data_IF_920468925805
#
_entry.id   IF_920468925805
#
_cell.length_a   1.000
_cell.length_b   1.000
_cell.length_c   1.000
_cell.angle_alpha   90.00
_cell.angle_beta   90.00
_cell.angle_gamma   90.00
#
_symmetry.space_group_name_H-M   'P 1'
#
loop_
_entity.id
_entity.type
_entity.pdbx_description
1 polymer ?
#
# COMPACT_ATOMS: atom_id res chain seq x y z
N UNK A 1 46.50 -25.62 -54.77
CA UNK A 1 46.53 -26.15 -53.90
C UNK A 1 45.08 -26.92 -53.63
N UNK A 2 44.94 -28.14 -53.48
CA UNK A 2 43.79 -29.14 -53.45
C UNK A 2 43.77 -29.70 -51.87
N UNK A 3 42.32 -29.63 -51.46
CA UNK A 3 41.77 -30.58 -50.99
C UNK A 3 40.11 -29.66 -50.47
N UNK A 4 39.37 -31.23 -51.21
CA UNK A 4 38.48 -31.38 -51.39
C UNK A 4 37.26 -31.48 -49.74
N UNK A 5 36.19 -31.25 -50.29
CA UNK A 5 34.98 -31.59 -50.01
C UNK A 5 34.99 -31.29 -48.66
N UNK A 6 33.24 -31.53 -48.00
CA UNK A 6 32.09 -31.47 -47.96
C UNK A 6 31.24 -30.46 -47.72
N UNK A 7 30.36 -30.29 -48.84
CA UNK A 7 29.19 -30.33 -49.07
C UNK A 7 28.15 -30.82 -48.27
N UNK A 8 26.63 -30.35 -48.47
CA UNK A 8 25.51 -30.53 -48.02
C UNK A 8 25.18 -29.94 -46.47
N UNK A 9 23.94 -29.16 -46.93
CA UNK A 9 23.13 -28.52 -47.25
C UNK A 9 22.02 -27.69 -46.07
N UNK A 10 21.24 -26.52 -46.49
CA UNK A 10 19.87 -26.47 -46.87
C UNK A 10 19.78 -25.03 -47.11
N UNK A 11 18.52 -25.50 -48.47
CA UNK A 11 18.01 -24.49 -48.96
C UNK A 11 17.36 -23.25 -48.23
N UNK A 12 17.43 -22.38 -48.50
CA UNK A 12 16.96 -20.93 -48.39
C UNK A 12 15.93 -20.73 -49.31
N UNK A 13 14.62 -21.16 -49.22
CA UNK A 13 13.63 -20.94 -49.30
C UNK A 13 13.26 -19.75 -47.81
N UNK A 14 12.86 -18.36 -49.17
CA UNK A 14 11.84 -17.41 -48.92
C UNK A 14 10.59 -17.25 -47.74
N UNK A 15 10.15 -17.50 -46.95
CA UNK A 15 8.25 -17.01 -46.55
C UNK A 15 8.80 -15.96 -45.15
N UNK A 16 8.23 -15.16 -45.56
CA UNK A 16 7.48 -13.78 -45.16
C UNK A 16 6.84 -14.45 -43.82
N UNK A 17 7.82 -13.25 -42.43
CA UNK A 17 7.15 -13.30 -41.61
C UNK A 17 7.45 -11.64 -41.08
N UNK A 18 6.06 -10.95 -41.26
CA UNK A 18 5.96 -9.75 -40.79
C UNK A 18 6.43 -9.24 -39.06
N UNK A 19 7.31 -8.38 -39.43
CA UNK A 19 7.64 -8.61 -37.90
C UNK A 19 6.52 -7.37 -37.35
N UNK A 20 5.19 -7.44 -36.98
CA UNK A 20 4.78 -6.96 -35.73
C UNK A 20 5.56 -6.53 -34.92
N UNK A 21 6.57 -5.24 -35.29
CA UNK A 21 6.65 -4.24 -34.39
C UNK A 21 5.38 -4.15 -33.08
N UNK A 22 5.52 -4.75 -31.78
CA UNK A 22 4.63 -4.66 -30.72
C UNK A 22 5.27 -3.75 -29.95
N UNK A 23 4.81 -2.29 -29.98
CA UNK A 23 5.32 -1.43 -29.12
C UNK A 23 4.90 -1.92 -27.74
N UNK A 24 5.98 -2.39 -27.22
CA UNK A 24 6.16 -2.69 -26.26
C UNK A 24 6.56 -1.35 -25.60
N UNK A 25 5.40 -0.26 -24.97
CA UNK A 25 5.44 0.86 -24.32
C UNK A 25 6.23 0.07 -23.06
N UNK A 26 7.67 0.43 -22.35
CA UNK A 26 7.90 0.26 -21.56
C UNK A 26 7.08 0.74 -20.58
N UNK A 27 6.59 0.08 -19.67
CA UNK A 27 5.50 0.59 -18.43
C UNK A 27 6.73 0.59 -17.27
N UNK A 28 6.69 1.76 -16.70
CA UNK A 28 7.60 2.30 -15.96
C UNK A 28 7.63 1.29 -14.14
N UNK A 29 8.28 1.32 -14.30
CA UNK A 29 8.36 0.19 -12.77
C UNK A 29 7.59 0.34 -11.87
N UNK A 30 7.16 1.99 -11.65
CA UNK A 30 5.70 1.95 -11.31
C UNK A 30 4.85 1.59 -11.43
N UNK A 31 3.84 1.36 -12.61
CA UNK A 31 3.13 0.92 -13.29
C UNK A 31 2.77 -0.99 -13.09
N UNK A 32 4.40 -1.64 -13.10
CA UNK A 32 4.57 -2.79 -12.96
C UNK A 32 4.47 -2.99 -10.80
N UNK A 33 4.90 -2.23 -10.18
CA UNK A 33 4.33 -2.75 -8.97
C UNK A 33 3.39 -2.44 -8.61
N UNK A 34 2.40 -1.53 -9.16
CA UNK A 34 0.84 -1.27 -9.03
C UNK A 34 0.21 -2.43 -9.98
N UNK A 35 0.30 -2.88 -10.65
CA UNK A 35 0.15 -4.65 -11.44
C UNK A 35 0.27 -5.90 -10.51
N UNK A 36 1.50 -5.50 -9.59
CA UNK A 36 1.87 -6.86 -8.32
C UNK A 36 0.55 -6.80 -7.89
N UNK A 37 0.68 -5.35 -7.02
CA UNK A 37 -0.31 -5.26 -5.92
C UNK A 37 -1.87 -5.91 -6.11
N UNK A 38 -2.04 -5.61 -7.45
CA UNK A 38 -3.59 -5.94 -7.63
C UNK A 38 -3.87 -7.60 -8.07
N UNK A 39 -2.92 -8.33 -8.19
CA UNK A 39 -2.92 -9.64 -7.53
C UNK A 39 -2.49 -10.55 -6.07
N UNK A 40 -2.23 -9.15 -4.87
CA UNK A 40 -2.68 -9.77 -3.73
C UNK A 40 -4.63 -9.94 -3.54
N UNK A 41 -4.43 -11.37 -4.24
CA UNK A 41 -5.57 -12.22 -3.52
C UNK A 41 -5.51 -12.30 -1.90
N UNK A 42 -6.31 -11.38 -1.07
CA UNK A 42 -6.20 -11.75 0.13
C UNK A 42 -6.72 -13.04 0.85
N UNK A 43 -5.73 -13.60 1.82
CA UNK A 43 -6.04 -15.00 2.29
C UNK A 43 -6.99 -14.02 3.35
N UNK A 44 -7.72 -13.68 3.65
CA UNK A 44 -8.61 -13.08 4.81
C UNK A 44 -10.05 -13.73 4.81
N UNK A 45 -10.72 -14.28 5.21
CA UNK A 45 -11.50 -14.95 5.81
C UNK A 45 -12.69 -14.23 6.69
N UNK A 46 -13.32 -13.42 5.59
CA UNK A 46 -14.29 -12.23 6.46
C UNK A 46 -15.67 -12.90 6.89
N UNK A 47 -16.43 -13.27 7.97
CA UNK A 47 -17.75 -13.45 8.58
C UNK A 47 -18.30 -12.40 8.74
N UNK A 48 -19.66 -12.16 7.94
CA UNK A 48 -20.54 -11.09 8.35
C UNK A 48 -21.59 -11.58 9.58
N UNK A 49 -22.01 -11.28 10.79
CA UNK A 49 -23.06 -11.69 11.38
C UNK A 49 -24.34 -11.55 10.99
N UNK A 50 -25.61 -12.04 11.33
CA UNK A 50 -26.71 -11.38 11.28
C UNK A 50 -26.95 -9.99 11.45
N UNK A 51 -26.05 -9.21 12.24
CA UNK A 51 -26.43 -7.72 13.05
C UNK A 51 -25.43 -7.09 11.68
N UNK A 52 -24.60 -7.70 10.60
CA UNK A 52 -23.72 -6.73 9.62
C UNK A 52 -22.42 -6.69 10.10
N UNK A 53 -22.00 -7.19 11.53
CA UNK A 53 -20.51 -7.21 12.31
C UNK A 53 -19.88 -8.12 11.49
N UNK A 54 -18.53 -7.40 11.23
CA UNK A 54 -17.45 -8.39 10.39
C UNK A 54 -16.47 -8.84 11.34
N UNK A 55 -15.99 -10.04 11.08
CA UNK A 55 -15.00 -10.58 11.84
C UNK A 55 -13.98 -11.30 11.25
N UNK A 56 -13.03 -11.59 10.89
CA UNK A 56 -11.93 -12.33 10.17
C UNK A 56 -11.10 -13.92 11.33
N UNK A 57 -11.41 -14.57 10.02
CA UNK A 57 -11.32 -16.29 11.25
C UNK A 57 -9.96 -16.73 10.89
N UNK A 58 -8.77 -15.75 10.15
CA UNK A 58 -7.76 -16.98 9.92
C UNK A 58 -6.40 -14.98 9.87
N UNK A 59 -6.75 -14.21 10.72
CA UNK A 59 -5.80 -13.34 10.94
C UNK A 59 -4.51 -13.64 11.87
N UNK A 60 -3.56 -12.81 12.01
CA UNK A 60 -2.37 -13.26 12.60
C UNK A 60 -2.41 -13.14 14.22
N UNK A 61 -1.54 -13.68 14.98
CA UNK A 61 -1.55 -13.09 16.13
C UNK A 61 -0.14 -12.51 16.21
N UNK A 62 -0.47 -11.23 16.59
CA UNK A 62 0.76 -10.00 16.48
C UNK A 62 0.38 -9.45 17.99
N UNK A 63 2.19 -10.05 18.66
CA UNK A 63 2.28 -9.51 20.02
C UNK A 63 2.68 -8.26 19.99
N UNK A 64 2.78 -7.65 21.17
CA UNK A 64 3.26 -6.10 21.26
C UNK A 64 4.40 -5.58 21.20
N UNK A 65 5.73 -6.68 21.22
CA UNK A 65 6.59 -6.65 20.74
C UNK A 65 6.83 -7.19 19.63
N UNK A 66 6.59 -7.63 18.54
CA UNK A 66 6.20 -7.89 16.97
C UNK A 66 5.80 -6.59 16.93
N UNK A 67 4.63 -5.53 17.47
CA UNK A 67 4.20 -4.75 16.66
C UNK A 67 5.03 -3.72 16.68
N UNK A 68 5.59 -3.41 18.29
CA UNK A 68 6.22 -2.14 18.44
C UNK A 68 7.57 -2.36 17.93
N UNK A 69 8.15 -3.19 17.49
CA UNK A 69 9.66 -3.37 16.38
C UNK A 69 9.31 -3.64 14.95
N UNK A 70 7.81 -3.45 14.62
CA UNK A 70 7.95 -2.85 12.85
C UNK A 70 7.52 -1.72 12.65
N UNK A 71 6.40 -0.72 13.57
CA UNK A 71 6.20 0.27 13.90
C UNK A 71 7.64 1.08 14.36
N UNK A 72 8.38 0.76 14.87
CA UNK A 72 9.36 1.92 15.02
C UNK A 72 10.41 2.54 14.12
N UNK A 73 9.97 2.58 12.76
CA UNK A 73 11.09 2.57 11.97
C UNK A 73 10.02 2.53 10.93
N UNK A 74 10.10 3.49 9.94
CA UNK A 74 9.16 3.91 8.68
C UNK A 74 7.85 4.38 8.26
N UNK A 75 6.75 3.76 7.83
CA UNK A 75 5.98 3.81 7.75
C UNK A 75 5.02 2.84 7.13
N UNK A 76 3.32 3.09 6.65
CA UNK A 76 2.86 2.64 6.01
C UNK A 76 1.88 3.37 5.18
N UNK A 77 2.43 2.69 3.75
CA UNK A 77 1.76 3.43 2.72
C UNK A 77 0.64 2.59 1.67
N UNK A 78 -0.79 2.97 1.94
CA UNK A 78 -1.98 2.57 1.27
C UNK A 78 -1.61 1.84 -0.11
N UNK A 79 -1.52 0.66 -0.50
CA UNK A 79 -1.96 0.28 -1.89
C UNK A 79 -3.33 0.34 -2.06
N UNK A 80 -4.32 -0.57 -1.55
CA UNK A 80 -5.58 0.01 -2.10
C UNK A 80 -6.61 -0.60 -0.75
N UNK A 81 -7.55 -0.10 -0.63
CA UNK A 81 -8.99 -0.80 0.23
C UNK A 81 -10.20 -1.10 -1.22
N UNK A 82 -10.68 -2.27 -0.30
CA UNK A 82 -11.86 -2.98 -0.72
C UNK A 82 -13.15 -3.32 0.37
N UNK A 83 -14.13 -3.07 0.04
CA UNK A 83 -15.30 -3.06 0.79
C UNK A 83 -15.23 -4.60 1.13
N UNK A 84 -15.87 -5.04 2.07
CA UNK A 84 -16.46 -6.23 2.84
C UNK A 84 -17.96 -6.06 2.00
N UNK A 85 -18.38 -7.31 1.66
CA UNK A 85 -19.96 -7.29 1.39
C UNK A 85 -20.47 -7.51 2.06
N UNK A 86 -21.37 -8.23 2.06
CA UNK A 86 -22.54 -8.86 2.79
C UNK A 86 -22.79 -10.38 3.77
N UNK A 87 -22.06 -11.11 1.79
CA UNK A 87 -22.02 -12.19 1.99
C UNK A 87 -20.20 -12.15 2.09
N UNK A 88 -18.95 -11.71 3.04
CA UNK A 88 -18.31 -11.90 3.44
C UNK A 88 -17.11 -11.64 1.88
N UNK A 89 -17.56 -11.50 0.86
CA UNK A 89 -16.62 -11.24 -0.37
C UNK A 89 -16.29 -9.91 -0.24
N UNK A 90 -14.64 -9.62 -0.74
CA UNK A 90 -14.15 -8.15 -1.16
C UNK A 90 -14.97 -7.85 -2.32
N UNK A 91 -15.50 -6.77 -2.29
CA UNK A 91 -15.21 -6.15 -3.83
C UNK A 91 -14.70 -5.92 -4.84
N UNK A 92 -14.96 -6.32 -6.18
CA UNK A 92 -14.02 -6.04 -7.23
C UNK A 92 -13.16 -5.02 -7.04
N UNK A 93 -13.67 -3.96 -6.86
CA UNK A 93 -13.61 -2.27 -7.16
C UNK A 93 -12.62 -2.03 -6.09
N UNK A 94 -11.76 -1.25 -6.30
CA UNK A 94 -10.66 -0.30 -5.45
C UNK A 94 -12.11 0.87 -4.78
N UNK A 95 -11.99 1.11 -3.65
CA UNK A 95 -12.73 1.75 -3.01
C UNK A 95 -12.22 3.32 -3.32
N UNK A 96 -11.11 3.31 -3.29
CA UNK A 96 -10.36 5.08 -2.79
C UNK A 96 -9.85 5.23 -4.52
N UNK A 97 -9.86 4.44 -5.48
CA UNK A 97 -9.69 4.11 -7.02
C UNK A 97 -11.07 4.29 -7.83
N UNK A 98 -12.50 4.10 -6.68
CA UNK A 98 -13.52 4.40 -7.36
C UNK A 98 -13.98 5.42 -7.07
N UNK A 99 -13.56 6.43 -6.11
CA UNK A 99 -14.64 7.79 -5.44
C UNK A 99 -13.30 8.80 -5.75
N UNK A 100 -14.31 10.17 -6.11
CA UNK A 100 -13.61 11.38 -6.26
C UNK A 100 -13.20 11.99 -4.77
N UNK A 101 -12.41 12.37 -4.75
CA UNK A 101 -12.57 13.70 -3.83
C UNK A 101 -12.12 13.10 -2.24
N UNK A 102 -11.83 11.97 -1.62
CA UNK A 102 -11.86 11.27 -1.08
C UNK A 102 -9.80 10.51 -1.20
N UNK A 103 -9.30 10.48 -0.08
CA UNK A 103 -7.86 10.03 -0.28
C UNK A 103 -7.62 9.12 0.98
N UNK A 104 -7.40 7.49 1.01
CA UNK A 104 -6.59 6.91 1.60
C UNK A 104 -5.65 7.23 2.70
N UNK A 105 -5.69 7.57 4.12
CA UNK A 105 -4.94 7.29 5.10
C UNK A 105 -3.72 6.54 4.83
N UNK A 106 -2.65 7.41 5.20
CA UNK A 106 -1.08 6.61 5.47
C UNK A 106 -0.39 6.68 6.38
N UNK A 107 0.21 5.94 7.42
CA UNK A 107 0.63 6.31 8.74
C UNK A 107 2.11 6.13 9.00
N UNK A 108 2.25 6.72 10.36
CA UNK A 108 4.03 6.44 10.46
C UNK A 108 3.80 6.30 12.01
N UNK A 109 5.19 5.92 12.57
CA UNK A 109 5.21 6.03 13.89
C UNK A 109 6.43 6.78 14.40
N UNK A 110 6.49 7.72 15.36
CA UNK A 110 7.54 8.58 15.77
C UNK A 110 7.33 8.99 16.90
N UNK A 111 8.36 8.97 17.69
CA UNK A 111 8.52 9.69 19.14
C UNK A 111 6.91 9.29 19.83
N UNK A 112 7.24 7.99 19.90
CA UNK A 112 5.86 7.68 20.89
C UNK A 112 4.20 7.93 20.35
N UNK A 113 3.91 8.53 19.07
CA UNK A 113 3.15 8.79 18.32
C UNK A 113 2.52 8.43 17.39
N UNK A 114 1.63 8.49 16.63
CA UNK A 114 0.67 7.77 15.18
C UNK A 114 0.47 9.26 14.51
N UNK A 115 1.31 9.39 13.13
CA UNK A 115 1.17 10.28 12.43
C UNK A 115 0.43 9.93 11.20
N UNK A 116 -0.51 10.47 10.42
CA UNK A 116 -1.01 10.42 9.40
C UNK A 116 -0.98 11.50 8.65
N UNK A 117 -1.00 10.42 7.63
CA UNK A 117 -1.02 11.54 6.25
C UNK A 117 -1.60 11.13 4.80
N UNK A 118 -2.35 12.32 4.40
CA UNK A 118 -3.44 11.88 3.21
C UNK A 118 -3.57 13.51 1.89
N UNK A 119 -3.57 13.12 0.93
CA UNK A 119 -4.04 14.42 0.15
C UNK A 119 -5.70 15.03 0.53
N UNK A 120 -5.42 16.18 0.62
CA UNK A 120 -7.27 16.69 1.36
C UNK A 120 -7.10 17.45 0.16
N UNK A 121 -8.48 16.89 -0.44
CA UNK A 121 -8.93 17.53 -1.76
C UNK A 121 -9.50 18.52 -1.58
N UNK A 122 -9.79 19.35 0.03
CA UNK A 122 -10.66 20.21 0.02
C UNK A 122 -9.73 21.56 0.13
N UNK A 123 -8.27 21.13 0.61
CA UNK A 123 -6.85 21.74 0.73
C UNK A 123 -6.04 22.04 -0.36
N UNK A 124 -6.27 21.19 -1.66
CA UNK A 124 -5.17 21.03 -2.15
C UNK A 124 -3.81 20.36 -2.13
N UNK A 125 -3.67 20.17 -0.97
CA UNK A 125 -2.67 19.71 -0.55
C UNK A 125 -2.59 18.23 0.04
N UNK A 126 -1.53 17.76 0.67
CA UNK A 126 -1.03 16.61 1.38
C UNK A 126 -1.10 17.62 3.12
N UNK A 127 -1.99 16.74 4.02
CA UNK A 127 -1.92 17.77 5.34
C UNK A 127 -1.55 16.22 5.86
N UNK A 128 -1.20 16.76 7.54
CA UNK A 128 -0.11 15.42 8.46
C UNK A 128 -1.12 15.67 9.82
N UNK A 129 -1.69 14.66 10.35
CA UNK A 129 -1.68 14.93 12.28
C UNK A 129 -1.27 14.14 12.76
N UNK A 130 -1.06 14.41 14.01
CA UNK A 130 -0.48 13.39 15.28
C UNK A 130 -1.41 12.87 16.54
N UNK A 131 -1.53 11.94 16.72
CA UNK A 131 -2.53 11.50 17.59
C UNK A 131 -1.59 10.60 18.30
N UNK A 132 -2.15 10.09 19.97
CA UNK A 132 -1.96 9.34 20.76
C UNK A 132 -2.54 7.71 20.16
N UNK A 133 -1.59 6.56 20.19
CA UNK A 133 -2.00 5.03 20.14
C UNK A 133 -1.68 4.67 20.96
N UNK A 134 -2.88 3.07 21.25
CA UNK A 134 -2.45 2.01 21.63
C UNK A 134 -2.71 0.75 21.08
N UNK A 135 -1.58 -0.34 21.24
CA UNK A 135 -1.66 -1.09 20.82
C UNK A 135 -2.44 -2.61 21.58
N UNK A 136 -3.44 -3.35 21.49
CA UNK A 136 -4.04 -4.55 21.92
C UNK A 136 -3.87 -5.49 21.33
N UNK A 137 -2.64 -6.36 21.79
CA UNK A 137 -2.05 -7.41 21.34
C UNK A 137 -3.25 -8.73 21.17
N UNK A 138 -4.10 -8.89 22.59
CA UNK A 138 -4.99 -9.95 22.38
C UNK A 138 -6.19 -9.35 21.47
N UNK A 139 -6.61 -8.51 21.31
CA UNK A 139 -7.59 -8.39 20.09
C UNK A 139 -6.85 -7.78 18.59
N UNK A 140 -5.42 -8.20 18.31
CA UNK A 140 -5.01 -6.82 17.89
C UNK A 140 -5.63 -5.84 16.98
N UNK A 141 -6.19 -4.53 18.05
CA UNK A 141 -6.51 -3.73 17.48
C UNK A 141 -5.43 -2.28 17.67
N UNK A 142 -5.39 -1.96 16.90
CA UNK A 142 -4.69 -0.42 17.25
C UNK A 142 -5.60 0.63 17.65
N UNK A 143 -5.89 1.82 18.49
CA UNK A 143 -6.71 2.70 18.99
C UNK A 143 -5.99 3.61 18.66
N UNK A 144 -6.33 4.76 17.80
CA UNK A 144 -6.10 5.47 17.49
C UNK A 144 -7.09 7.10 18.00
N UNK A 145 -6.33 7.76 19.20
CA UNK A 145 -7.53 8.44 19.94
C UNK A 145 -7.78 9.67 19.21
N UNK A 146 -9.04 9.92 19.41
CA UNK A 146 -9.68 10.91 18.42
C UNK A 146 -10.31 10.57 17.00
N UNK A 147 -9.50 9.59 16.85
CA UNK A 147 -9.68 9.23 14.82
C UNK A 147 -10.38 7.97 14.49
N UNK A 148 -9.60 6.59 14.80
CA UNK A 148 -10.11 5.43 13.97
C UNK A 148 -9.37 4.31 15.54
N UNK A 149 -10.27 3.15 15.15
CA UNK A 149 -10.23 2.02 15.84
C UNK A 149 -9.79 1.03 14.92
N UNK A 150 -8.80 0.45 14.73
CA UNK A 150 -8.24 -0.41 13.21
C UNK A 150 -7.79 -1.81 14.02
N UNK A 151 -8.53 -2.61 13.32
CA UNK A 151 -8.11 -4.44 13.26
C UNK A 151 -6.90 -4.86 12.28
N UNK A 152 -5.55 -4.95 13.21
CA UNK A 152 -4.72 -5.68 12.29
C UNK A 152 -4.66 -6.87 12.20
N UNK A 153 -5.13 -7.40 10.82
CA UNK A 153 -5.37 -8.87 10.53
C UNK A 153 -3.97 -9.27 10.03
N UNK A 154 -2.88 -8.65 9.31
CA UNK A 154 -1.74 -9.12 9.70
C UNK A 154 -0.88 -8.25 9.61
N UNK A 155 0.39 -8.70 9.65
CA UNK A 155 1.63 -7.15 10.02
C UNK A 155 3.00 -8.21 9.73
N UNK A 156 3.91 -7.39 8.93
CA UNK A 156 4.92 -8.14 8.07
C UNK A 156 6.09 -6.93 8.00
N UNK A 157 7.36 -7.59 7.71
CA UNK A 157 8.51 -6.09 7.08
C UNK A 157 7.48 -5.77 5.68
N UNK A 158 6.88 -6.24 4.95
CA UNK A 158 6.17 -5.76 3.84
C UNK A 158 5.36 -5.13 4.08
N UNK A 159 4.08 -5.42 4.62
CA UNK A 159 3.03 -4.86 4.63
C UNK A 159 2.24 -5.26 6.22
N UNK A 160 1.32 -4.39 5.70
CA UNK A 160 0.53 -3.98 7.18
C UNK A 160 -1.38 -4.50 6.05
N UNK A 161 -1.96 -5.21 6.85
CA UNK A 161 -3.25 -5.60 6.15
C UNK A 161 -4.03 -5.15 7.17
N UNK A 162 -5.30 -4.35 7.85
CA UNK A 162 -6.07 -3.88 8.05
C UNK A 162 -7.73 -4.36 7.50
N UNK A 163 -8.90 -4.60 9.21
CA UNK A 163 -10.05 -3.91 9.08
C UNK A 163 -10.06 -2.98 9.78
N UNK A 164 -11.41 -2.17 9.18
CA UNK A 164 -11.89 -0.47 9.63
C UNK A 164 -13.49 -0.73 9.54
N UNK A 165 -14.01 -0.13 10.46
CA UNK A 165 -15.15 0.34 9.79
C UNK A 165 -15.47 1.32 8.88
N UNK A 166 -16.27 1.63 8.17
CA UNK A 166 -16.58 2.55 7.25
C UNK A 166 -17.80 3.30 7.05
N UNK A 167 -18.26 3.59 8.25
CA UNK A 167 -19.74 3.93 8.33
C UNK A 167 -21.01 3.09 8.52
N UNK A 168 -22.26 3.17 7.65
CA UNK A 168 -23.02 2.54 7.56
C UNK A 168 -23.16 2.00 6.33
N UNK A 169 -23.98 1.22 5.81
CA UNK A 169 -24.58 0.66 4.74
C UNK A 169 -26.60 1.74 4.61
N UNK A 170 -26.81 1.86 3.58
CA UNK A 170 -28.23 2.47 3.83
C UNK A 170 -29.04 1.38 3.95
N UNK A 171 -28.85 0.44 4.58
CA UNK A 171 -29.96 -0.49 5.64
C UNK A 171 -29.54 -0.83 6.56
N UNK A 172 -28.60 0.10 7.18
CA UNK A 172 -28.62 1.07 8.29
C UNK A 172 -27.66 -0.79 8.78
N UNK A 173 -27.37 -1.22 8.21
CA UNK A 173 -25.36 -2.35 8.90
C UNK A 173 -24.83 -1.62 8.65
N UNK A 174 -23.54 -1.71 10.09
CA UNK A 174 -22.11 -1.75 9.63
C UNK A 174 -21.63 -1.98 8.06
N UNK A 175 -20.43 -0.83 7.53
CA UNK A 175 -20.11 -1.28 6.28
C UNK A 175 -18.36 -1.26 7.17
N UNK A 176 -17.31 -2.38 6.33
CA UNK A 176 -16.08 -2.56 6.67
C UNK A 176 -15.28 -2.79 5.25
N UNK A 177 -13.75 -2.17 5.86
CA UNK A 177 -13.05 -1.90 4.47
C UNK A 177 -11.75 -3.10 4.84
N UNK A 178 -11.33 -3.82 3.91
CA UNK A 178 -10.57 -3.97 4.11
C UNK A 178 -9.27 -3.38 3.69
N UNK A 179 -8.02 -3.16 4.03
CA UNK A 179 -7.26 -2.42 3.65
C UNK A 179 -5.54 -2.63 3.33
N UNK A 180 -4.76 -2.58 2.27
CA UNK A 180 -3.64 -3.14 2.17
C UNK A 180 -2.74 -2.07 2.34
N UNK A 181 -1.53 -1.97 2.86
CA UNK A 181 -0.55 -1.41 2.59
C UNK A 181 0.93 -1.87 2.80
N UNK A 182 2.13 -0.94 1.81
CA UNK A 182 3.17 -1.30 2.02
C UNK A 182 4.01 -1.00 3.01
N UNK A 183 4.80 -1.32 3.75
CA UNK A 183 6.25 -0.63 4.62
C UNK A 183 7.17 0.37 3.34
N UNK A 184 7.35 1.46 4.12
CA UNK A 184 8.62 2.78 3.64
C UNK A 184 8.90 2.73 4.64
N UNK A 185 9.89 2.79 4.02
CA UNK A 185 11.70 3.33 5.60
C UNK A 185 11.55 4.53 5.56
N UNK A 186 11.94 5.08 6.86
CA UNK A 186 12.45 6.43 7.07
C UNK A 186 12.63 7.31 6.26
N UNK A 187 13.46 6.66 5.69
CA UNK A 187 13.76 8.22 4.36
C UNK A 187 12.91 8.25 3.22
N UNK A 188 11.95 7.13 3.05
CA UNK A 188 10.58 7.42 2.06
C UNK A 188 9.58 7.84 2.72
N UNK A 189 9.26 7.58 3.88
CA UNK A 189 8.78 8.72 4.78
C UNK A 189 9.31 10.11 4.77
N UNK A 190 10.12 10.72 4.82
CA UNK A 190 10.72 11.97 5.22
C UNK A 190 10.88 12.51 3.40
N UNK A 191 10.67 11.60 2.74
CA UNK A 191 10.98 11.82 1.36
C UNK A 191 9.86 12.29 0.52
N UNK A 192 8.96 11.62 1.32
CA UNK A 192 6.95 12.04 1.12
C UNK A 192 6.98 13.87 2.23
N UNK A 193 7.17 13.50 3.10
CA UNK A 193 6.56 14.71 4.05
C UNK A 193 7.30 16.39 3.10
N UNK A 194 9.01 15.85 2.62
CA UNK A 194 9.39 16.74 2.49
C UNK A 194 8.64 17.71 1.12
N UNK A 195 8.39 16.70 0.26
CA UNK A 195 7.98 17.03 -0.77
C UNK A 195 6.17 17.61 -0.93
N UNK A 196 5.92 17.01 0.05
CA UNK A 196 4.62 17.83 0.46
C UNK A 196 4.65 19.42 1.31
N UNK A 197 5.89 19.53 1.50
CA UNK A 197 6.06 21.16 2.20
C UNK A 197 5.92 20.58 4.20
N UNK A 198 5.81 19.24 4.65
CA UNK A 198 5.84 19.25 5.66
C UNK A 198 6.99 18.88 6.49
N UNK A 199 7.73 18.53 6.40
CA UNK A 199 9.15 18.53 6.46
C UNK A 199 10.30 19.31 5.78
N UNK A 200 10.94 19.71 6.57
CA UNK A 200 12.49 20.75 6.41
C UNK A 200 13.54 19.30 5.94
N UNK A 201 13.65 19.89 4.55
CA UNK A 201 14.89 18.99 4.38
C UNK A 201 16.05 19.65 5.41
N UNK A 202 17.04 18.60 5.76
CA UNK A 202 18.23 18.44 6.78
C UNK A 202 19.38 18.92 5.93
N UNK A 203 19.21 19.20 4.68
CA UNK A 203 20.59 19.95 4.36
C UNK A 203 19.85 21.03 3.70
N UNK A 204 20.52 22.09 4.25
CA UNK A 204 20.55 23.74 4.10
C UNK A 204 20.87 23.94 2.92
N UNK A 205 20.67 24.72 1.70
CA UNK A 205 21.51 25.02 0.64
C UNK A 205 22.71 25.71 1.02
N UNK A 206 22.42 26.75 1.79
CA UNK A 206 23.31 27.48 2.31
C UNK A 206 24.92 26.90 2.96
N UNK A 207 24.54 25.25 3.27
CA UNK A 207 25.80 24.52 3.43
C UNK A 207 26.15 24.18 2.35
N UNK A 208 25.94 24.01 1.30
CA UNK A 208 26.67 23.67 0.12
C UNK A 208 27.53 24.64 -0.50
N UNK A 209 27.53 26.15 0.41
CA UNK A 209 28.29 27.54 -0.57
C UNK A 209 29.34 27.58 0.22
N UNK A 210 29.57 27.01 1.64
CA UNK A 210 30.58 26.87 2.12
C UNK A 210 31.59 26.17 1.85
N UNK A 211 31.26 25.35 0.82
CA UNK A 211 32.55 24.02 0.97
C UNK A 211 33.56 24.67 -0.55
N UNK A 212 33.06 25.52 -1.38
CA UNK A 212 33.83 26.19 -2.15
C UNK A 212 34.49 27.34 -2.26
N UNK A 213 35.47 27.74 -0.63
CA UNK A 213 36.26 28.75 -1.00
C UNK A 213 37.38 28.68 -0.24
#
# INVERSE_FOLDING_TARGET
>A
MNKKAILRKLSFIISSTAVVMGIYACKTPKQQTEMQVMNLTPNMKFVINQKGECSVKNKQKISLEEFNELVAHGGFVWISTRIVLENGELDTKDYYRSILGQSPINYYFKDGKCHTFFFSSANGKTVSYEYDYKYDAKNNRLSIKDFNDIEILALSEGTMEILQPMGVFPNGKPRYAYSIYRRADDGEIANILIRAGLLKPTISIEDIKEGEK
#
